data_IF_134375948458
#
_entry.id   IF_134375948458
#
_cell.length_a   1.000
_cell.length_b   1.000
_cell.length_c   1.000
_cell.angle_alpha   90.00
_cell.angle_beta   90.00
_cell.angle_gamma   90.00
#
_symmetry.space_group_name_H-M   'P 1'
#
loop_
_entity.id
_entity.type
_entity.pdbx_description
1 polymer ?
#
# COMPACT_ATOMS: atom_id res chain seq x y z
N UNK A 1 17.07 -5.88 -19.38
CA UNK A 1 16.78 -7.54 -18.70
C UNK A 1 16.46 -7.20 -17.62
N UNK A 2 14.40 -7.70 -17.38
CA UNK A 2 13.96 -7.60 -15.63
C UNK A 2 14.46 -8.54 -14.96
N UNK A 3 15.26 -8.07 -13.85
CA UNK A 3 15.79 -8.73 -12.87
C UNK A 3 14.52 -9.53 -12.08
N UNK A 4 14.23 -10.55 -11.30
CA UNK A 4 13.10 -10.64 -10.95
C UNK A 4 13.36 -10.34 -9.49
N UNK A 5 11.74 -9.89 -9.17
CA UNK A 5 11.72 -8.96 -8.30
C UNK A 5 12.46 -9.18 -7.03
N UNK A 6 13.04 -8.77 -6.11
CA UNK A 6 13.77 -8.95 -4.94
C UNK A 6 12.85 -9.84 -3.83
N UNK A 7 13.26 -11.05 -3.01
CA UNK A 7 12.33 -11.60 -1.96
C UNK A 7 12.44 -10.72 -0.72
N UNK A 8 11.09 -10.48 -0.17
CA UNK A 8 10.35 -9.51 1.08
C UNK A 8 12.17 -9.84 1.91
N UNK A 9 12.54 -10.90 2.22
CA UNK A 9 13.60 -11.06 3.43
C UNK A 9 15.09 -10.75 2.80
N UNK A 10 15.23 -10.81 1.51
CA UNK A 10 16.44 -10.46 0.86
C UNK A 10 16.56 -8.58 0.78
N UNK A 11 15.47 -8.27 0.84
CA UNK A 11 14.93 -6.66 0.14
C UNK A 11 15.73 -6.18 2.34
N UNK A 12 14.81 -7.09 3.18
CA UNK A 12 14.78 -6.01 4.21
C UNK A 12 16.30 -6.36 5.32
N UNK A 13 17.12 -7.39 4.47
CA UNK A 13 18.25 -8.23 4.88
C UNK A 13 19.24 -7.16 4.32
N UNK A 14 19.54 -6.95 2.66
CA UNK A 14 20.16 -5.89 2.08
C UNK A 14 19.96 -4.25 2.70
N UNK A 15 18.93 -4.06 2.93
CA UNK A 15 18.66 -2.80 4.53
C UNK A 15 19.30 -2.83 5.25
N UNK A 16 19.48 -3.56 6.11
CA UNK A 16 20.66 -3.84 7.18
C UNK A 16 19.39 -3.54 8.30
N UNK A 17 17.91 -4.20 8.01
CA UNK A 17 17.01 -3.80 9.06
C UNK A 17 16.58 -4.75 9.70
N UNK A 18 17.45 -5.77 9.67
CA UNK A 18 17.11 -7.31 10.37
C UNK A 18 18.07 -7.98 10.29
N UNK A 19 19.23 -8.97 11.11
CA UNK A 19 19.86 -9.52 11.39
C UNK A 19 19.65 -10.80 10.29
N UNK A 20 20.66 -11.76 9.96
CA UNK A 20 20.38 -12.99 9.37
C UNK A 20 19.83 -13.71 10.21
N UNK A 21 20.18 -13.85 11.47
CA UNK A 21 19.53 -14.94 12.36
C UNK A 21 17.73 -14.51 12.56
N UNK A 22 17.69 -13.38 12.62
CA UNK A 22 16.26 -12.93 12.73
C UNK A 22 15.20 -13.17 11.87
N UNK A 23 16.04 -13.34 10.45
CA UNK A 23 15.52 -13.74 8.80
C UNK A 23 15.33 -15.35 9.13
N UNK A 24 16.54 -16.03 10.00
CA UNK A 24 16.30 -17.52 10.27
C UNK A 24 15.39 -17.97 10.78
N UNK A 25 15.14 -17.42 12.05
CA UNK A 25 14.13 -17.32 13.20
C UNK A 25 12.48 -17.10 12.65
N UNK A 26 12.26 -15.81 11.55
CA UNK A 26 11.27 -15.26 11.27
C UNK A 26 10.66 -16.88 10.19
N UNK A 27 11.55 -17.21 9.32
CA UNK A 27 11.30 -18.38 8.31
C UNK A 27 11.04 -19.37 9.17
N UNK A 28 12.09 -19.88 10.46
CA UNK A 28 11.34 -21.49 11.15
C UNK A 28 10.15 -20.99 11.61
N UNK A 29 9.59 -20.14 11.96
CA UNK A 29 8.57 -19.32 12.74
C UNK A 29 7.43 -19.89 11.49
N UNK A 30 7.90 -19.25 9.94
CA UNK A 30 6.34 -19.32 9.29
C UNK A 30 5.92 -20.53 8.74
N UNK A 31 7.11 -21.59 8.84
CA UNK A 31 7.75 -23.37 8.74
C UNK A 31 6.50 -23.52 9.22
N UNK A 32 6.49 -23.21 11.05
CA UNK A 32 5.29 -24.05 11.86
C UNK A 32 4.69 -23.59 11.95
N UNK A 33 4.55 -22.16 12.07
CA UNK A 33 3.10 -21.58 12.03
C UNK A 33 1.98 -20.45 10.75
N UNK A 34 2.82 -20.87 9.67
CA UNK A 34 2.09 -20.69 8.29
C UNK A 34 2.17 -19.12 8.27
N UNK A 35 1.35 -18.79 7.76
CA UNK A 35 1.63 -17.13 7.30
C UNK A 35 2.66 -16.53 6.71
N UNK A 36 2.42 -15.26 6.70
CA UNK A 36 3.62 -14.76 5.54
C UNK A 36 4.67 -13.98 6.51
N UNK A 37 6.05 -14.45 5.61
CA UNK A 37 7.06 -13.69 6.22
C UNK A 37 6.91 -11.91 7.30
N UNK A 38 6.50 -11.41 6.18
CA UNK A 38 6.33 -10.05 6.68
C UNK A 38 5.85 -10.18 8.33
N UNK A 39 4.59 -10.97 8.32
CA UNK A 39 3.63 -11.00 10.00
C UNK A 39 4.53 -11.86 10.53
N UNK A 40 5.49 -12.67 10.29
CA UNK A 40 6.46 -13.63 11.13
C UNK A 40 7.48 -12.57 11.82
N UNK A 41 8.09 -11.54 10.83
CA UNK A 41 8.95 -10.81 11.14
C UNK A 41 8.42 -9.47 12.48
N UNK A 42 7.22 -9.42 12.18
CA UNK A 42 7.12 -8.33 12.99
C UNK A 42 6.28 -9.41 14.05
N UNK A 43 6.38 -10.45 14.59
CA UNK A 43 6.22 -11.30 15.75
C UNK A 43 6.87 -10.92 16.35
N UNK A 44 8.23 -11.04 15.79
CA UNK A 44 9.59 -11.51 16.50
C UNK A 44 10.32 -10.08 16.82
N UNK A 45 9.57 -8.92 16.58
CA UNK A 45 10.21 -7.60 16.67
C UNK A 45 11.03 -7.42 16.05
N UNK A 46 11.11 -7.59 14.89
CA UNK A 46 12.38 -7.48 14.32
C UNK A 46 12.52 -6.70 13.14
N UNK A 47 10.97 -6.13 13.18
CA UNK A 47 10.59 -4.84 11.96
C UNK A 47 9.60 -4.18 12.42
N UNK A 48 9.58 -2.87 12.26
CA UNK A 48 8.28 -2.58 12.62
C UNK A 48 7.08 -2.33 11.72
N UNK A 49 6.31 -2.25 11.47
CA UNK A 49 5.03 -1.95 10.95
C UNK A 49 5.54 -1.21 9.30
N UNK A 50 5.89 0.15 9.53
CA UNK A 50 6.30 1.27 9.06
C UNK A 50 7.64 0.63 7.85
N UNK A 51 8.74 0.02 8.59
CA UNK A 51 9.72 -0.39 7.86
C UNK A 51 9.46 -2.04 6.64
N UNK A 52 7.94 -2.57 7.29
CA UNK A 52 7.53 -3.89 6.66
C UNK A 52 7.08 -3.45 5.16
N UNK A 53 6.19 -2.29 5.63
CA UNK A 53 5.31 -1.18 4.67
C UNK A 53 6.28 -0.60 3.44
N UNK A 54 7.44 -0.53 3.75
CA UNK A 54 8.28 0.79 3.21
C UNK A 54 8.57 -0.63 2.26
N UNK A 55 9.31 -1.79 2.84
CA UNK A 55 9.87 -3.45 1.97
C UNK A 55 8.69 -3.87 0.97
N UNK A 56 7.52 -3.84 1.54
CA UNK A 56 6.20 -4.20 0.82
C UNK A 56 6.05 -3.44 -0.68
N UNK A 57 6.19 -1.84 -0.26
CA UNK A 57 6.19 -0.77 -1.20
C UNK A 57 7.09 -1.20 -2.37
N UNK A 58 8.44 -1.11 -1.83
CA UNK A 58 9.34 -1.33 -2.61
C UNK A 58 9.38 -2.91 -3.27
N UNK A 59 9.44 -4.07 -2.75
CA UNK A 59 8.86 -5.23 -3.57
C UNK A 59 7.90 -5.21 -4.60
N UNK A 60 7.04 -4.69 -4.48
CA UNK A 60 5.74 -4.88 -5.69
C UNK A 60 5.77 -3.60 -6.74
N UNK A 61 6.78 -2.13 -6.18
CA UNK A 61 6.44 -1.31 -7.12
C UNK A 61 5.46 -0.58 -6.68
N UNK A 62 4.72 -0.68 -5.70
CA UNK A 62 3.23 -0.07 -5.58
C UNK A 62 3.52 0.68 -4.11
N UNK A 63 2.77 1.74 -4.04
CA UNK A 63 2.44 2.47 -2.53
C UNK A 63 1.55 1.02 -1.56
N UNK A 64 2.26 1.47 -0.02
CA UNK A 64 1.47 1.09 0.96
C UNK A 64 0.43 1.37 1.20
N UNK A 65 -0.85 0.67 1.88
CA UNK A 65 -1.97 1.26 2.55
C UNK A 65 -1.60 1.06 3.76
N UNK A 66 -1.44 2.57 4.21
CA UNK A 66 -1.56 2.87 5.99
C UNK A 66 -2.69 2.19 6.65
N UNK A 67 -2.35 1.83 7.98
CA UNK A 67 -3.57 1.45 9.21
C UNK A 67 -4.38 2.56 9.18
N UNK A 68 -4.55 3.66 8.89
CA UNK A 68 -5.22 4.85 9.11
C UNK A 68 -6.41 4.77 7.94
N UNK A 69 -5.82 4.45 6.74
CA UNK A 69 -6.44 4.15 5.31
C UNK A 69 -7.66 3.20 5.54
N UNK A 70 -7.13 2.01 6.08
CA UNK A 70 -7.70 0.83 6.37
C UNK A 70 -8.87 0.62 7.44
N UNK A 71 -9.05 1.84 8.16
CA UNK A 71 -9.67 1.59 9.41
C UNK A 71 -11.17 2.40 9.44
N UNK A 72 -11.13 3.74 8.66
CA UNK A 72 -12.18 4.48 7.95
C UNK A 72 -12.83 4.48 6.51
N UNK A 73 -13.40 3.47 6.02
CA UNK A 73 -13.37 2.90 4.78
C UNK A 73 -15.27 3.49 4.70
N UNK A 74 -15.34 4.68 4.35
CA UNK A 74 -16.98 4.85 3.58
C UNK A 74 -17.43 3.49 3.17
N UNK A 75 -18.94 3.30 3.77
CA UNK A 75 -19.57 2.20 3.05
C UNK A 75 -19.94 2.27 1.75
N UNK A 76 -20.25 3.56 0.90
CA UNK A 76 -20.28 3.16 -0.31
C UNK A 76 -19.07 3.02 -1.29
N UNK A 77 -17.45 3.02 -0.85
CA UNK A 77 -16.32 2.29 -1.09
C UNK A 77 -16.28 0.83 -0.78
N UNK A 78 -16.86 0.70 -0.09
CA UNK A 78 -16.93 -1.08 0.45
C UNK A 78 -18.10 -1.71 -0.35
N UNK A 79 -19.05 -1.31 -0.71
CA UNK A 79 -20.11 -1.78 -1.99
C UNK A 79 -19.25 -1.90 -2.95
N UNK A 80 -18.36 -1.41 -3.86
CA UNK A 80 -17.74 -1.35 -4.81
C UNK A 80 -16.90 -2.93 -4.76
N UNK A 81 -16.64 -3.25 -4.20
CA UNK A 81 -16.14 -4.38 -3.72
C UNK A 81 -16.61 -5.63 -2.78
N UNK A 82 -17.83 -6.73 -3.43
CA UNK A 82 -18.40 -7.93 -2.90
C UNK A 82 -17.82 -8.49 -1.54
N UNK A 83 -18.06 -8.81 -0.93
CA UNK A 83 -18.08 -9.29 0.45
C UNK A 83 -17.14 -10.62 -0.56
N UNK A 84 -17.89 -11.23 -1.38
CA UNK A 84 -16.71 -12.81 -1.33
C UNK A 84 -15.76 -12.68 -2.01
N UNK A 85 -16.11 -11.76 -3.28
CA UNK A 85 -14.63 -10.79 -4.03
C UNK A 85 -13.81 -10.27 -3.10
N UNK A 86 -13.42 -10.04 -1.72
CA UNK A 86 -12.78 -9.41 -0.81
C UNK A 86 -12.33 -10.46 -0.44
N UNK A 87 -12.90 -10.93 -0.01
CA UNK A 87 -12.45 -12.57 1.31
C UNK A 87 -11.20 -13.47 0.14
N UNK A 88 -11.92 -13.61 -0.86
CA UNK A 88 -11.04 -14.63 -1.96
C UNK A 88 -9.79 -13.92 -2.29
N UNK A 89 -10.07 -13.01 -2.85
CA UNK A 89 -8.66 -12.17 -3.08
C UNK A 89 -7.87 -11.31 -2.40
N UNK A 90 -8.36 -11.65 -1.25
CA UNK A 90 -7.42 -11.06 0.42
C UNK A 90 -7.51 -9.71 -0.28
N UNK A 91 -8.34 -8.97 -0.74
CA UNK A 91 -8.19 -7.22 -1.00
C UNK A 91 -9.45 -6.53 -0.62
N UNK A 92 -9.26 -4.88 -0.01
CA UNK A 92 -10.33 -4.02 -0.04
C UNK A 92 -9.95 -2.92 -0.69
N UNK A 93 -11.21 -2.62 -1.11
CA UNK A 93 -10.97 -1.28 -1.65
C UNK A 93 -11.28 0.13 -0.57
N UNK A 94 -10.37 1.20 -0.35
CA UNK A 94 -10.53 1.72 0.88
C UNK A 94 -10.76 3.12 0.29
N UNK A 95 -10.43 3.89 -0.55
CA UNK A 95 -11.08 4.60 -1.30
C UNK A 95 -11.43 5.00 -2.38
N UNK A 96 -12.60 5.53 -2.99
CA UNK A 96 -12.73 6.12 -4.08
C UNK A 96 -13.21 7.25 -4.57
N UNK A 97 -12.72 7.69 -5.93
CA UNK A 97 -13.23 9.37 -6.43
C UNK A 97 -14.28 8.87 -7.67
N UNK A 98 -14.46 10.00 -8.14
CA UNK A 98 -15.69 9.75 -9.67
C UNK A 98 -14.79 8.68 -10.57
N UNK A 99 -13.51 8.65 -11.03
CA UNK A 99 -13.10 8.29 -12.02
C UNK A 99 -12.24 6.60 -11.26
N UNK A 100 -11.89 6.91 -10.09
CA UNK A 100 -10.89 5.89 -9.93
C UNK A 100 -10.79 5.06 -8.58
N UNK A 101 -10.57 4.66 -8.05
CA UNK A 101 -10.96 3.55 -7.24
C UNK A 101 -9.31 2.67 -6.25
N UNK A 102 -9.18 3.21 -4.84
CA UNK A 102 -7.57 2.40 -4.61
C UNK A 102 -8.32 1.15 -3.87
N UNK A 103 -7.59 0.17 -3.69
CA UNK A 103 -7.89 -1.43 -3.86
C UNK A 103 -6.13 -1.60 -3.13
N UNK A 104 -6.22 -1.98 -1.80
CA UNK A 104 -5.17 -2.97 -1.09
C UNK A 104 -5.42 -4.36 -1.38
N UNK A 105 -4.09 -5.01 -1.27
CA UNK A 105 -4.42 -6.42 -1.23
C UNK A 105 -3.15 -6.86 -0.83
N UNK A 106 -3.16 -8.39 -0.35
CA UNK A 106 -1.80 -8.68 0.32
C UNK A 106 -1.00 -9.36 -1.20
N UNK A 107 -1.34 -9.96 -2.11
CA UNK A 107 -0.33 -10.34 -3.07
C UNK A 107 -0.88 -9.46 -4.41
N UNK A 108 0.04 -8.94 -4.59
CA UNK A 108 0.11 -7.71 -5.84
C UNK A 108 0.59 -9.00 -7.11
N UNK A 109 1.32 -10.06 -7.08
CA UNK A 109 1.85 -10.77 -8.02
C UNK A 109 0.53 -12.22 -8.85
N UNK A 110 -0.40 -12.12 -8.00
CA UNK A 110 -1.72 -12.71 -8.54
C UNK A 110 -2.37 -11.80 -9.14
N UNK A 111 -2.38 -11.93 -10.50
CA UNK A 111 -3.12 -11.03 -11.50
C UNK A 111 -3.78 -11.56 -11.65
N UNK A 112 -4.80 -13.24 -11.82
CA UNK A 112 -6.01 -13.86 -11.69
C UNK A 112 -7.02 -12.91 -10.45
N UNK A 113 -6.09 -12.38 -9.42
CA UNK A 113 -7.00 -11.45 -8.01
C UNK A 113 -7.34 -10.28 -9.08
N UNK A 114 -6.27 -9.71 -9.37
CA UNK A 114 -6.24 -7.88 -10.25
C UNK A 114 -7.13 -8.28 -11.43
N UNK A 115 -7.56 -9.07 -12.24
CA UNK A 115 -8.53 -9.16 -13.36
C UNK A 115 -9.74 -9.24 -12.85
N UNK A 116 -10.22 -9.93 -11.69
CA UNK A 116 -11.37 -10.17 -11.03
C UNK A 116 -11.61 -9.10 -10.22
N UNK A 117 -10.58 -8.50 -9.59
CA UNK A 117 -11.41 -7.10 -9.31
C UNK A 117 -11.44 -5.89 -9.75
N UNK A 118 -10.90 -6.03 -11.10
CA UNK A 118 -11.03 -4.97 -12.32
C UNK A 118 -12.30 -5.34 -12.79
N UNK A 119 -12.78 -6.36 -12.98
CA UNK A 119 -13.95 -6.93 -13.58
C UNK A 119 -15.01 -6.43 -12.63
N UNK A 120 -14.90 -6.93 -11.47
CA UNK A 120 -15.97 -6.08 -10.59
C UNK A 120 -16.37 -4.59 -10.11
N UNK A 121 -15.32 -4.04 -9.90
CA UNK A 121 -14.92 -2.67 -9.68
C UNK A 121 -15.28 -1.98 -10.57
N UNK A 122 -15.23 -2.09 -12.30
CA UNK A 122 -15.79 -1.69 -12.97
C UNK A 122 -15.25 0.14 -13.37
N UNK A 123 -13.83 0.38 -12.58
CA UNK A 123 -13.34 1.58 -12.63
C UNK A 123 -11.85 1.64 -12.90
N UNK A 124 -11.18 2.22 -12.76
CA UNK A 124 -9.64 2.68 -12.99
C UNK A 124 -8.99 2.28 -11.56
N UNK A 125 -8.32 1.22 -11.51
CA UNK A 125 -7.92 0.89 -9.66
C UNK A 125 -6.65 1.12 -10.23
N UNK A 126 -6.68 1.89 -8.46
CA UNK A 126 -4.83 2.50 -8.01
C UNK A 126 -4.77 1.61 -6.64
N UNK A 127 -3.32 0.07 -7.57
CA UNK A 127 -3.48 -0.42 -6.43
C UNK A 127 -1.76 -0.52 -5.36
N UNK A 128 -3.06 -0.88 -4.35
CA UNK A 128 -1.56 -0.60 -3.30
C UNK A 128 -1.42 -2.09 -2.80
N UNK A 129 -0.44 -2.43 -1.94
CA UNK A 129 -0.37 -3.58 -1.04
C UNK A 129 -0.58 -2.86 0.30
N UNK A 130 -0.37 -4.21 1.19
CA UNK A 130 -1.07 -3.78 2.86
C UNK A 130 -0.19 -5.12 3.29
N UNK A 131 0.19 -4.83 4.43
CA UNK A 131 0.40 -6.00 5.54
C UNK A 131 -0.63 -6.92 5.43
N UNK A 132 -0.53 -8.40 5.67
CA UNK A 132 -1.62 -9.20 5.69
C UNK A 132 -2.29 -9.03 7.15
N UNK A 133 -1.53 -8.66 8.08
CA UNK A 133 -2.22 -8.42 9.31
C UNK A 133 -3.20 -7.59 9.77
N UNK A 134 -2.62 -5.95 8.61
CA UNK A 134 -3.39 -5.16 8.90
C UNK A 134 -4.51 -5.16 7.84
N UNK A 135 -4.29 -5.85 6.59
CA UNK A 135 -5.53 -5.85 5.55
C UNK A 135 -6.74 -7.21 6.33
N UNK A 136 -6.07 -8.08 7.40
CA UNK A 136 -7.09 -9.29 8.00
C UNK A 136 -7.76 -8.22 8.95
N UNK A 137 -7.16 -7.36 9.67
CA UNK A 137 -8.07 -6.66 10.62
C UNK A 137 -9.34 -5.79 9.65
N UNK A 138 -8.97 -5.17 8.29
CA UNK A 138 -10.06 -4.11 7.76
C UNK A 138 -11.26 -5.29 6.95
N UNK A 139 -10.51 -7.02 6.81
CA UNK A 139 -11.23 -7.45 6.34
C UNK A 139 -12.46 -8.18 7.55
N UNK A 140 -12.05 -8.63 8.56
CA UNK A 140 -12.59 -8.89 10.10
C UNK A 140 -14.03 -7.43 9.93
N UNK A 141 -13.28 -6.29 10.41
CA UNK A 141 -14.28 -5.18 10.54
C UNK A 141 -15.58 -4.91 9.57
N UNK A 142 -14.61 -4.92 8.44
CA UNK A 142 -15.48 -4.60 7.43
C UNK A 142 -16.29 -5.46 6.70
N UNK A 143 -16.16 -7.00 6.39
CA UNK A 143 -16.83 -7.87 5.47
C UNK A 143 -17.05 -9.23 6.91
N UNK A 144 -16.62 -8.94 8.14
CA UNK A 144 -17.33 -10.58 9.07
C UNK A 144 -16.20 -11.34 8.26
N UNK A 145 -15.01 -11.15 8.16
CA UNK A 145 -14.11 -12.38 7.78
C UNK A 145 -13.57 -12.64 9.06
N UNK A 146 -13.65 -14.21 9.61
CA UNK A 146 -12.93 -14.59 10.76
C UNK A 146 -11.74 -14.08 10.38
N UNK A 147 -10.62 -13.55 11.84
CA UNK A 147 -9.25 -13.05 12.01
C UNK A 147 -8.56 -14.27 12.56
N UNK A 148 -7.58 -14.75 12.25
CA UNK A 148 -6.94 -15.99 12.90
C UNK A 148 -6.51 -15.28 14.35
N UNK A 149 -6.82 -16.15 15.59
CA UNK A 149 -6.60 -15.96 17.18
C UNK A 149 -5.32 -15.03 17.25
N UNK A 150 -4.17 -15.97 16.33
CA UNK A 150 -2.69 -15.65 16.71
C UNK A 150 -2.72 -14.03 16.32
N UNK A 151 -3.23 -13.76 14.73
CA UNK A 151 -3.40 -12.16 14.65
C UNK A 151 -3.88 -10.86 15.39
N UNK A 152 -4.84 -11.72 15.70
CA UNK A 152 -5.75 -10.73 16.90
C UNK A 152 -4.58 -10.22 17.82
N UNK A 153 -4.01 -11.22 18.25
CA UNK A 153 -3.21 -10.96 19.45
C UNK A 153 -2.28 -9.74 19.32
N UNK A 154 -1.65 -10.58 18.23
CA UNK A 154 -0.58 -9.31 17.65
C UNK A 154 -0.96 -7.96 17.55
N UNK A 155 -1.94 -7.79 16.31
CA UNK A 155 -3.03 -6.69 16.74
C UNK A 155 -3.10 -5.49 17.74
N UNK A 156 -3.53 -6.38 18.90
CA UNK A 156 -3.90 -6.14 20.02
C UNK A 156 -2.74 -5.31 20.92
N UNK A 157 -1.60 -5.70 21.17
CA UNK A 157 0.17 -5.45 21.11
C UNK A 157 0.42 -4.88 20.31
N UNK A 158 0.62 -4.60 19.06
CA UNK A 158 0.79 -3.53 18.46
C UNK A 158 -0.30 -1.96 18.32
N UNK A 159 -1.33 -2.39 18.48
CA UNK A 159 -2.27 -0.96 18.57
C UNK A 159 -1.80 -0.45 20.09
N UNK A 160 -2.02 -1.30 21.23
CA UNK A 160 -1.35 -0.43 22.56
C UNK A 160 0.02 0.40 22.10
N UNK A 161 0.69 -0.30 21.68
CA UNK A 161 2.12 0.70 21.86
C UNK A 161 2.00 1.59 20.56
N UNK A 162 1.31 1.61 19.91
CA UNK A 162 0.94 3.19 18.97
C UNK A 162 0.22 4.04 19.52
N UNK A 163 -0.51 3.47 20.44
CA UNK A 163 -1.01 4.51 21.53
C UNK A 163 -0.72 5.39 22.83
N UNK A 164 0.50 4.05 23.39
CA UNK A 164 0.97 4.35 23.81
C UNK A 164 1.98 5.90 23.59
N UNK A 165 2.69 5.47 22.18
CA UNK A 165 3.83 6.69 21.47
C UNK A 165 2.78 7.75 21.52
N UNK A 166 1.89 7.59 20.75
CA UNK A 166 0.52 8.72 20.25
C UNK A 166 0.64 9.47 21.75
N UNK A 167 0.31 9.07 22.70
CA UNK A 167 -0.16 9.76 24.19
C UNK A 167 1.17 10.63 24.46
N UNK A 168 2.14 10.02 24.51
CA UNK A 168 3.39 10.52 25.10
C UNK A 168 4.33 11.71 24.03
N UNK A 169 3.90 11.56 23.10
CA UNK A 169 3.85 12.03 21.75
C UNK A 169 2.88 13.80 21.78
N UNK A 170 2.09 13.27 22.64
CA UNK A 170 1.09 14.87 22.87
C UNK A 170 1.32 15.05 23.82
N UNK A 171 1.75 14.68 24.61
CA UNK A 171 2.19 15.20 26.85
C UNK A 171 3.15 16.00 26.28
N UNK A 172 4.30 15.62 25.71
CA UNK A 172 5.64 16.45 25.15
C UNK A 172 5.24 17.78 24.39
N UNK A 173 4.07 17.85 23.82
CA UNK A 173 3.89 19.27 23.42
C UNK A 173 3.15 20.08 23.92
N UNK A 174 2.59 19.77 24.88
CA UNK A 174 1.88 20.41 26.18
C UNK A 174 3.15 21.25 27.39
N UNK A 175 3.77 20.61 27.21
CA UNK A 175 5.56 20.93 28.49
C UNK A 175 6.25 22.37 27.89
N UNK A 176 6.23 22.88 27.19
CA UNK A 176 7.12 24.21 26.59
C UNK A 176 6.46 25.44 26.38
N UNK A 177 5.86 25.92 26.70
CA UNK A 177 5.58 27.20 27.27
C UNK A 177 6.26 27.79 28.43
N UNK A 178 7.81 27.77 27.62
CA UNK A 178 8.67 28.85 28.24
C UNK A 178 7.63 29.99 29.05
N UNK A 179 6.95 30.27 30.17
CA UNK A 179 6.71 31.77 31.09
C UNK A 179 8.59 32.27 30.87
N UNK A 180 8.22 33.10 29.90
CA UNK A 180 9.33 34.27 29.67
C UNK A 180 8.80 35.13 30.64
N UNK A 181 9.77 35.20 32.20
CA UNK A 181 9.56 36.38 33.29
C UNK A 181 9.31 37.89 32.24
N UNK A 182 8.30 38.43 32.21
CA UNK A 182 7.87 39.69 32.20
C UNK A 182 9.00 40.58 33.44
N UNK A 183 9.91 40.78 33.08
CA UNK A 183 11.08 41.82 34.25
C UNK A 183 11.85 42.62 33.29
N UNK A 184 12.06 43.82 33.10
CA UNK A 184 13.18 44.76 32.78
C UNK A 184 14.12 45.07 31.36
N UNK A 185 13.51 45.83 30.87
CA UNK A 185 14.52 46.61 30.06
C UNK A 185 14.31 47.85 29.29
N UNK A 186 13.84 48.89 30.00
CA UNK A 186 13.42 50.38 29.41
C UNK A 186 14.89 50.62 28.64
N UNK A 187 14.62 50.81 27.32
CA UNK A 187 15.57 51.69 26.77
C UNK A 187 15.13 52.87 25.53
N UNK A 188 14.72 54.45 26.59
CA UNK A 188 14.70 55.24 25.65
C UNK A 188 15.95 55.63 24.67
N UNK A 189 15.50 55.24 23.42
CA UNK A 189 16.50 56.07 22.54
C UNK A 189 16.03 56.57 21.71
N UNK A 190 15.25 58.12 21.38
CA UNK A 190 15.21 59.26 20.75
C UNK A 190 16.21 59.33 19.56
N UNK A 191 16.37 58.91 18.29
CA UNK A 191 16.99 59.37 16.89
C UNK A 191 15.95 59.30 15.81
N UNK A 192 16.08 60.83 15.48
CA UNK A 192 15.12 61.26 14.27
C UNK A 192 15.76 60.57 12.91
N UNK A 193 14.11 60.86 12.05
CA UNK A 193 14.62 60.94 10.45
C UNK A 193 15.30 60.42 9.70
N UNK A 194 14.90 59.54 8.81
CA UNK A 194 15.49 59.46 7.45
C UNK A 194 14.13 58.91 6.38
N UNK A 195 14.02 59.66 5.43
CA UNK A 195 12.73 59.64 4.69
C UNK A 195 12.30 58.29 3.91
N UNK A 196 11.18 58.18 3.90
CA UNK A 196 10.36 57.13 2.65
C UNK A 196 11.13 57.25 1.64
N UNK A 197 10.97 55.78 0.83
CA UNK A 197 11.47 56.30 -0.43
C UNK A 197 10.16 54.63 -1.15
N UNK A 198 9.56 54.99 -2.44
CA UNK A 198 8.97 54.50 -2.79
C UNK A 198 9.12 52.60 -3.09
N UNK A 199 8.01 51.90 -3.39
CA UNK A 199 7.96 50.66 -3.99
C UNK A 199 7.98 50.59 -5.64
N UNK A 200 8.99 49.84 -5.93
CA UNK A 200 9.27 49.45 -7.74
C UNK A 200 8.81 48.49 -7.79
N UNK A 201 7.85 49.03 -8.61
CA UNK A 201 7.71 47.28 -9.93
C UNK A 201 8.10 46.24 -10.05
N UNK A 202 6.86 45.29 -10.51
CA UNK A 202 6.77 44.23 -10.74
C UNK A 202 6.84 43.44 -11.49
N UNK A 203 8.03 42.75 -11.76
CA UNK A 203 8.26 42.23 -13.10
C UNK A 203 6.99 41.30 -14.21
N UNK A 204 7.47 41.46 -14.79
CA UNK A 204 6.65 41.16 -16.36
C UNK A 204 6.35 39.80 -16.60
N UNK A 205 5.73 39.25 -16.41
CA UNK A 205 5.58 37.91 -17.68
C UNK A 205 5.99 37.35 -18.34
N UNK A 206 6.78 36.36 -18.40
CA UNK A 206 7.87 35.43 -19.38
C UNK A 206 6.80 34.23 -19.79
N UNK A 207 6.04 34.73 -21.29
CA UNK A 207 5.23 34.03 -21.66
C UNK A 207 6.91 32.74 -22.45
N UNK A 208 6.52 31.03 -21.58
CA UNK A 208 6.95 30.07 -22.21
C UNK A 208 6.80 29.77 -23.13
N UNK A 209 7.11 29.60 -24.55
CA UNK A 209 6.41 29.09 -25.66
C UNK A 209 6.89 27.87 -25.48
N UNK A 210 5.82 27.18 -25.46
CA UNK A 210 5.78 25.34 -25.48
C UNK A 210 6.45 24.84 -27.54
N UNK A 211 7.03 24.12 -27.10
CA UNK A 211 7.17 23.50 -28.52
C UNK A 211 6.45 22.53 -29.72
N UNK A 212 5.62 22.87 -30.57
CA UNK A 212 4.58 22.21 -31.04
C UNK A 212 5.43 20.72 -31.59
N UNK A 213 4.75 19.82 -30.92
CA UNK A 213 4.82 18.35 -31.33
C UNK A 213 4.07 18.30 -32.38
N UNK A 214 4.70 17.80 -33.50
CA UNK A 214 4.02 17.13 -34.88
C UNK A 214 3.14 15.81 -34.54
N UNK A 215 2.14 15.81 -34.81
CA UNK A 215 1.32 14.36 -34.75
C UNK A 215 2.23 13.73 -35.97
N UNK A 216 2.92 12.55 -35.61
CA UNK A 216 3.27 11.45 -36.74
C UNK A 216 2.40 10.08 -36.65
N UNK A 217 1.72 9.99 -37.02
CA UNK A 217 0.62 9.25 -37.53
C UNK A 217 1.61 8.14 -38.18
N UNK A 218 1.63 7.34 -37.07
CA UNK A 218 2.11 5.45 -36.92
C UNK A 218 1.05 4.85 -37.36
N UNK A 219 1.18 4.87 -39.26
CA UNK A 219 0.45 3.57 -39.71
C UNK A 219 0.52 2.36 -38.86
N UNK A 220 -0.47 1.04 -38.34
CA UNK A 220 -0.45 0.19 -37.79
C UNK A 220 -0.28 -1.16 -39.21
N UNK A 221 0.74 -2.00 -39.05
CA UNK A 221 0.24 -3.07 -40.21
C UNK A 221 -1.07 -3.61 -39.88
N UNK A 222 -1.68 -3.86 -41.22
CA UNK A 222 -2.64 -5.01 -41.08
C UNK A 222 -2.43 -6.36 -40.74
N UNK A 223 -3.04 -7.23 -39.57
CA UNK A 223 -2.14 -8.62 -39.92
C UNK A 223 -3.74 -9.43 -40.66
N UNK A 224 -2.90 -10.23 -41.59
CA UNK A 224 -4.35 -11.00 -42.07
C UNK A 224 -4.94 -12.05 -41.32
N UNK A 225 -5.97 -12.55 -41.98
CA UNK A 225 -6.48 -13.60 -41.19
C UNK A 225 -5.86 -15.19 -41.38
N UNK A 226 -5.56 -15.54 -40.18
CA UNK A 226 -5.08 -17.08 -39.97
C UNK A 226 -5.79 -18.02 -39.97
N UNK A 227 -5.78 -19.14 -41.51
CA UNK A 227 -6.73 -19.99 -41.89
C UNK A 227 -7.02 -20.95 -40.49
N UNK A 228 -8.43 -21.51 -41.07
CA UNK A 228 -8.92 -22.76 -40.22
C UNK A 228 -8.66 -23.75 -40.17
N UNK A 229 -7.84 -24.58 -39.53
CA UNK A 229 -7.49 -25.83 -39.85
C UNK A 229 -8.06 -26.83 -38.59
N UNK A 230 -8.78 -27.68 -39.10
CA UNK A 230 -9.06 -29.21 -39.01
C UNK A 230 -9.71 -29.84 -37.66
N UNK A 231 -10.96 -29.96 -37.52
CA UNK A 231 -11.24 -31.35 -36.57
C UNK A 231 -10.56 -32.27 -36.24
N UNK A 232 -10.29 -32.61 -34.95
CA UNK A 232 -9.82 -34.01 -34.66
C UNK A 232 -11.28 -34.65 -33.66
N UNK A 233 -11.67 -36.16 -34.42
CA UNK A 233 -12.99 -36.35 -34.00
C UNK A 233 -12.54 -37.40 -33.15
N UNK A 234 -13.70 -37.38 -32.01
CA UNK A 234 -13.39 -38.34 -30.99
C UNK A 234 -13.15 -39.73 -31.09
N UNK A 235 -12.40 -40.44 -30.19
CA UNK A 235 -11.92 -41.94 -30.01
C UNK A 235 -12.99 -42.53 -29.17
N UNK A 236 -13.19 -43.24 -29.58
CA UNK A 236 -14.64 -44.74 -28.92
C UNK A 236 -14.02 -44.98 -27.73
N UNK A 237 -15.24 -45.27 -27.22
CA UNK A 237 -15.50 -46.14 -26.05
C UNK A 237 -14.61 -47.58 -25.94
N UNK A 238 -14.19 -48.13 -25.01
CA UNK A 238 -14.28 -49.16 -25.27
C UNK A 238 -14.80 -49.72 -24.00
N UNK A 239 -16.13 -51.23 -23.71
CA UNK A 239 -16.50 -51.52 -23.04
C UNK A 239 -15.66 -52.77 -22.01
N UNK A 240 -16.03 -52.62 -20.74
CA UNK A 240 -15.16 -52.58 -19.26
C UNK A 240 -16.10 -54.41 -19.65
N UNK A 241 -15.38 -55.42 -19.36
CA UNK A 241 -15.66 -56.79 -19.04
C UNK A 241 -15.49 -57.18 -17.93
N UNK A 242 -16.69 -57.98 -16.81
CA UNK A 242 -16.22 -58.40 -15.61
C UNK A 242 -15.40 -59.44 -15.71
N UNK A 243 -14.45 -59.58 -14.85
CA UNK A 243 -13.66 -61.15 -14.92
C UNK A 243 -14.53 -61.80 -13.43
N UNK A 244 -14.32 -63.13 -12.78
CA UNK A 244 -15.31 -64.07 -11.85
C UNK A 244 -15.10 -63.57 -10.45
#
# INVERSE_FOLDING_TARGET
MRTAPARLGELVEKRSQITREQLLRALRNQKVLGGRLGTCLLEIEALSEEQLCSALAEQFAMPCATPEDLRGIPDDVLEMLPAKVARRCHAIAFRASSTQVKVALIDARNLAYQDEISFVVGKRILWHVAPELRLMEALEKHYGVECPSRYAKLLDKMNRSRFLWARESSAGKEGTAVRQPADQLHWDTKIAGVAAAPPADSPSSVSVELPHFQHQTLELPTLAPAAATTAVAPAATAPLTPAP
#
